data_IF_588086387646
#
_entry.id   IF_588086387646
#
_cell.length_a   1.000
_cell.length_b   1.000
_cell.length_c   1.000
_cell.angle_alpha   90.00
_cell.angle_beta   90.00
_cell.angle_gamma   90.00
#
_symmetry.space_group_name_H-M   'P 1'
#
loop_
_entity.id
_entity.type
_entity.pdbx_description
1 polymer ?
#
# COMPACT_ATOMS: atom_id res chain seq x y z
N UNK A 1 -31.10 -2.43 -14.68
CA UNK A 1 -29.65 -2.58 -14.66
C UNK A 1 -28.78 -1.43 -15.67
N UNK A 2 -28.18 -0.42 -15.37
CA UNK A 2 -27.27 0.62 -16.59
C UNK A 2 -25.97 -0.33 -16.73
N UNK A 3 -25.51 -0.62 -18.02
CA UNK A 3 -24.47 -0.88 -18.64
C UNK A 3 -23.22 -0.68 -17.94
N UNK A 4 -22.39 -1.55 -17.63
CA UNK A 4 -21.19 -1.43 -17.07
C UNK A 4 -20.23 -0.38 -18.02
N UNK A 5 -19.41 0.89 -17.29
CA UNK A 5 -18.79 1.40 -18.46
C UNK A 5 -17.76 0.95 -19.34
N UNK A 6 -17.66 0.70 -20.46
CA UNK A 6 -16.83 -0.15 -20.98
C UNK A 6 -15.44 0.51 -21.34
N UNK A 7 -15.15 1.99 -20.91
CA UNK A 7 -13.77 3.03 -21.16
C UNK A 7 -13.88 3.67 -19.46
N UNK A 8 -12.60 4.09 -19.18
CA UNK A 8 -12.19 5.37 -18.26
C UNK A 8 -11.85 6.40 -19.12
N UNK A 9 -12.33 7.45 -19.27
CA UNK A 9 -12.30 9.06 -19.36
C UNK A 9 -11.55 9.74 -18.64
N UNK A 10 -10.04 9.37 -18.99
CA UNK A 10 -9.13 11.04 -18.30
C UNK A 10 -8.96 11.73 -18.87
N UNK A 11 -8.85 12.83 -18.31
CA UNK A 11 -8.47 14.20 -18.60
C UNK A 11 -7.30 14.63 -17.84
N UNK A 12 -6.40 15.27 -18.27
CA UNK A 12 -5.13 15.71 -17.79
C UNK A 12 -5.84 17.17 -18.56
N UNK A 13 -5.50 18.05 -17.42
CA UNK A 13 -5.41 19.42 -17.53
C UNK A 13 -4.10 20.16 -16.88
N UNK A 14 -2.94 20.62 -17.76
CA UNK A 14 -2.29 21.51 -16.99
C UNK A 14 -2.23 22.95 -16.18
N UNK A 15 -1.73 23.24 -15.26
CA UNK A 15 -2.10 24.15 -14.74
C UNK A 15 -2.16 25.80 -15.80
N UNK A 16 -1.46 25.79 -16.94
CA UNK A 16 -1.82 27.05 -17.65
C UNK A 16 -2.68 26.40 -19.08
N UNK A 17 -3.81 26.64 -18.89
CA UNK A 17 -4.74 26.55 -19.79
C UNK A 17 -4.66 26.97 -21.44
N UNK A 18 -3.56 26.89 -22.04
CA UNK A 18 -3.11 26.99 -23.06
C UNK A 18 -2.55 25.95 -23.71
N UNK A 19 -2.39 24.94 -23.78
CA UNK A 19 -1.78 23.30 -23.42
C UNK A 19 -3.25 22.53 -24.27
N UNK A 20 -3.57 21.75 -25.30
CA UNK A 20 -4.25 21.14 -25.52
C UNK A 20 -4.82 19.77 -24.19
N UNK A 21 -6.03 20.15 -23.42
CA UNK A 21 -6.57 18.53 -22.84
C UNK A 21 -6.28 17.42 -23.24
N UNK A 22 -5.51 16.75 -22.98
CA UNK A 22 -5.57 15.40 -23.19
C UNK A 22 -6.22 14.18 -22.41
N UNK A 23 -7.64 14.17 -23.44
CA UNK A 23 -8.06 13.14 -23.23
C UNK A 23 -7.77 11.64 -23.69
N UNK A 24 -7.90 10.44 -22.36
CA UNK A 24 -7.21 9.45 -22.61
C UNK A 24 -8.43 8.21 -22.29
N UNK A 25 -8.98 7.75 -23.19
CA UNK A 25 -9.74 6.59 -23.56
C UNK A 25 -9.26 5.21 -23.15
N UNK A 26 -9.12 4.90 -21.47
CA UNK A 26 -8.81 3.20 -21.65
C UNK A 26 -9.85 2.35 -21.70
N UNK A 27 -9.32 1.19 -22.29
CA UNK A 27 -10.52 0.34 -22.77
C UNK A 27 -11.04 -0.53 -20.90
N UNK A 28 -12.24 -0.54 -20.43
CA UNK A 28 -11.92 -1.23 -19.17
C UNK A 28 -12.46 -2.40 -19.52
N UNK A 29 -11.30 -3.17 -19.23
CA UNK A 29 -11.32 -5.32 -19.04
C UNK A 29 -12.02 -4.91 -17.77
N UNK A 30 -13.16 -5.41 -17.47
CA UNK A 30 -13.50 -5.78 -16.67
C UNK A 30 -13.30 -6.72 -16.22
N UNK A 31 -12.97 -7.23 -14.89
CA UNK A 31 -12.05 -8.55 -14.68
C UNK A 31 -13.00 -9.62 -14.65
N UNK A 32 -12.20 -10.55 -14.84
CA UNK A 32 -13.23 -11.51 -15.49
C UNK A 32 -13.46 -12.92 -14.07
N UNK A 33 -13.00 -12.59 -12.92
CA UNK A 33 -13.78 -12.83 -11.97
C UNK A 33 -14.02 -11.63 -11.28
N UNK A 34 -15.05 -11.74 -10.21
CA UNK A 34 -15.12 -11.20 -8.98
C UNK A 34 -14.01 -10.77 -8.44
N UNK A 35 -13.00 -10.13 -8.66
CA UNK A 35 -11.95 -9.29 -8.03
C UNK A 35 -13.27 -9.20 -6.64
N UNK A 36 -12.78 -10.34 -5.56
CA UNK A 36 -13.97 -9.93 -4.49
C UNK A 36 -13.26 -8.58 -3.66
N UNK A 37 -13.83 -7.84 -4.88
CA UNK A 37 -13.55 -5.95 -3.09
C UNK A 37 -14.23 -6.61 -2.28
N UNK A 38 -15.39 -7.12 -2.18
CA UNK A 38 -15.66 -7.32 -0.86
C UNK A 38 -14.75 -7.69 0.36
N UNK A 39 -13.77 -7.16 -0.47
CA UNK A 39 -12.32 -6.82 1.00
C UNK A 39 -13.34 -5.87 1.74
N UNK A 40 -14.03 -6.34 2.56
CA UNK A 40 -14.58 -5.30 4.14
C UNK A 40 -13.17 -4.97 4.41
N UNK A 41 -12.93 -3.13 4.16
CA UNK A 41 -11.70 -2.71 4.31
C UNK A 41 -12.15 -1.81 5.37
N UNK A 42 -11.80 -3.10 6.62
CA UNK A 42 -11.99 -2.70 7.85
C UNK A 42 -9.93 -2.24 7.84
N UNK A 43 -9.81 -1.06 8.21
CA UNK A 43 -8.52 -0.25 7.72
C UNK A 43 -8.24 0.51 9.46
N UNK A 44 -8.94 -0.21 10.42
CA UNK A 44 -8.65 -0.03 11.90
C UNK A 44 -7.13 -0.49 11.94
N UNK A 45 -6.85 -1.72 11.75
CA UNK A 45 -5.74 -2.52 11.86
C UNK A 45 -4.80 -1.69 11.24
N UNK A 46 -3.66 -1.01 11.08
CA UNK A 46 -2.49 -0.69 10.66
C UNK A 46 -1.12 -0.14 11.09
N UNK A 47 -0.37 0.06 10.42
CA UNK A 47 1.46 0.47 10.63
C UNK A 47 1.47 1.67 9.71
N UNK A 48 1.49 2.83 10.15
CA UNK A 48 2.26 3.90 9.64
C UNK A 48 3.29 4.22 9.60
N UNK A 49 4.46 4.15 8.40
CA UNK A 49 5.85 4.24 8.30
C UNK A 49 6.40 5.41 7.62
N UNK A 50 7.25 6.08 9.02
CA UNK A 50 8.03 7.16 7.38
C UNK A 50 8.84 6.99 6.51
N UNK A 51 8.45 7.60 5.35
CA UNK A 51 9.29 7.31 4.13
C UNK A 51 10.58 6.65 4.17
N UNK A 52 10.91 7.56 5.18
CA UNK A 52 12.59 7.38 5.23
C UNK A 52 12.91 5.69 5.70
N UNK A 53 12.28 5.24 6.99
CA UNK A 53 12.16 3.60 7.10
C UNK A 53 11.60 2.91 6.09
N UNK A 54 10.85 3.28 5.72
CA UNK A 54 9.91 2.23 4.66
C UNK A 54 11.45 2.41 3.30
N UNK A 55 12.18 3.05 3.19
CA UNK A 55 13.22 3.23 2.46
C UNK A 55 14.02 2.00 2.81
N UNK A 56 14.46 2.03 4.30
CA UNK A 56 15.05 0.86 4.56
C UNK A 56 14.95 -0.55 4.32
N UNK A 57 12.96 -0.78 4.71
CA UNK A 57 12.45 -2.08 4.27
C UNK A 57 12.79 -1.63 2.92
N UNK A 58 12.26 -0.99 1.72
CA UNK A 58 12.72 -1.49 0.66
C UNK A 58 14.15 -1.72 0.08
N UNK A 59 15.07 -1.41 0.56
CA UNK A 59 16.46 -1.57 0.52
C UNK A 59 16.92 -2.89 0.90
N UNK A 60 16.51 -3.05 2.21
CA UNK A 60 16.55 -4.41 2.31
C UNK A 60 15.83 -5.81 1.39
N UNK A 61 14.81 -5.30 1.36
CA UNK A 61 13.89 -6.75 0.41
C UNK A 61 13.83 -6.68 -0.60
N UNK A 62 14.58 -5.94 -1.49
CA UNK A 62 14.35 -4.91 -2.98
C UNK A 62 14.73 -6.35 -3.78
N UNK A 63 15.41 -7.29 -3.64
CA UNK A 63 16.09 -8.36 -4.01
C UNK A 63 15.58 -9.75 -3.93
N UNK A 64 14.41 -9.74 -3.00
CA UNK A 64 13.63 -10.96 -2.98
C UNK A 64 12.46 -10.70 -3.71
N UNK A 65 12.04 -11.88 -4.42
CA UNK A 65 10.94 -12.01 -4.71
C UNK A 65 9.68 -12.29 -4.17
N UNK A 66 10.69 -12.89 -3.13
CA UNK A 66 9.12 -13.40 -1.66
C UNK A 66 8.34 -12.53 -1.37
N UNK A 67 7.63 -12.83 -0.34
CA UNK A 67 6.77 -11.93 0.62
C UNK A 67 7.80 -11.49 1.47
N UNK A 68 7.86 -10.17 2.29
CA UNK A 68 7.85 -10.04 3.45
C UNK A 68 6.77 -10.19 4.68
N UNK A 69 6.93 -10.86 5.95
CA UNK A 69 5.89 -11.24 6.91
C UNK A 69 6.19 -9.82 7.65
N UNK A 70 5.05 -9.28 7.86
CA UNK A 70 4.73 -8.57 8.62
C UNK A 70 4.73 -8.55 9.90
N UNK A 71 4.85 -8.82 11.40
CA UNK A 71 4.46 -8.96 12.63
C UNK A 71 4.18 -7.54 13.17
N UNK A 72 2.82 -7.24 13.67
CA UNK A 72 2.65 -6.20 14.23
C UNK A 72 2.02 -6.03 15.14
N UNK A 73 2.61 -5.55 17.11
CA UNK A 73 2.48 -5.46 18.24
C UNK A 73 1.63 -3.96 18.46
N UNK A 74 0.85 -3.87 19.79
CA UNK A 74 0.96 -2.34 20.21
C UNK A 74 2.03 -1.54 19.97
N UNK A 75 3.61 -2.06 20.20
CA UNK A 75 4.56 -1.13 20.22
C UNK A 75 5.54 -0.96 19.32
N UNK A 76 5.45 -2.46 18.09
CA UNK A 76 6.31 -2.54 17.24
C UNK A 76 5.75 -3.09 16.42
N UNK A 77 6.58 -3.21 14.99
CA UNK A 77 6.21 -3.15 13.74
C UNK A 77 7.35 -3.75 12.76
N UNK A 78 7.33 -5.29 12.77
CA UNK A 78 8.94 -6.19 12.45
C UNK A 78 8.38 -6.73 11.13
N UNK A 79 9.31 -6.38 9.85
CA UNK A 79 9.33 -6.68 9.08
C UNK A 79 9.89 -8.08 8.55
N UNK A 80 10.00 -8.89 8.04
CA UNK A 80 11.31 -10.18 7.95
C UNK A 80 10.66 -11.31 6.95
N UNK A 81 12.02 -12.01 6.01
CA UNK A 81 12.03 -12.91 5.62
C UNK A 81 13.56 -13.46 5.58
N UNK A 82 13.87 -14.31 4.72
CA UNK A 82 15.11 -15.16 4.82
C UNK A 82 16.19 -14.18 4.32
N UNK A 83 15.92 -12.83 3.51
CA UNK A 83 16.87 -11.68 3.67
C UNK A 83 17.20 -10.79 4.90
N UNK A 84 16.31 -10.95 5.54
CA UNK A 84 17.02 -10.38 6.74
C UNK A 84 15.28 -9.47 7.90
N UNK A 85 15.38 -8.98 8.84
CA UNK A 85 14.74 -8.63 9.82
C UNK A 85 14.77 -6.87 10.22
N UNK A 86 13.86 -5.76 10.12
CA UNK A 86 13.82 -5.05 10.61
C UNK A 86 12.90 -5.02 11.76
N UNK A 87 12.80 -4.29 12.78
CA UNK A 87 12.12 -3.74 13.70
C UNK A 87 12.04 -2.47 14.00
N UNK A 88 10.86 -1.97 14.13
CA UNK A 88 10.18 -0.77 13.97
C UNK A 88 9.35 -0.07 15.46
N UNK A 89 9.84 0.33 16.29
CA UNK A 89 9.79 0.92 17.08
C UNK A 89 8.91 2.05 17.19
N UNK A 90 7.07 2.00 18.01
CA UNK A 90 6.82 3.25 17.61
C UNK A 90 6.83 4.26 18.66
N UNK A 91 7.38 3.89 20.55
CA UNK A 91 7.86 5.22 20.97
C UNK A 91 9.20 6.02 20.87
N UNK A 92 9.78 5.24 19.54
CA UNK A 92 10.75 5.97 19.39
C UNK A 92 10.85 6.75 17.40
N UNK A 93 9.28 6.96 17.65
CA UNK A 93 8.56 7.68 16.61
C UNK A 93 8.93 6.63 15.38
N UNK A 94 9.50 5.35 15.22
CA UNK A 94 9.92 5.05 13.89
C UNK A 94 8.71 4.61 13.16
N UNK A 95 7.41 4.52 13.91
CA UNK A 95 6.15 3.71 13.52
C UNK A 95 5.31 3.92 14.12
N UNK A 96 3.80 4.11 13.72
CA UNK A 96 2.49 4.49 14.50
C UNK A 96 1.51 3.36 14.05
N UNK A 97 1.32 2.72 15.01
CA UNK A 97 0.78 1.67 14.90
C UNK A 97 -0.97 1.97 15.50
N UNK A 98 -2.04 1.60 14.62
CA UNK A 98 -3.50 1.53 15.33
C UNK A 98 -4.25 -0.25 15.08
N UNK A 99 -5.49 -0.04 15.85
CA UNK A 99 -6.12 -1.26 15.64
C UNK A 99 -5.84 -2.46 17.02
N UNK A 100 -4.82 -1.95 16.43
CA UNK A 100 -3.67 -3.76 17.78
C UNK A 100 -3.79 -3.06 19.02
N UNK A 101 -4.79 -4.41 20.18
CA UNK A 101 -5.08 -4.17 21.40
C UNK A 101 -3.62 -4.79 21.44
N UNK A 102 -3.23 -4.33 23.13
CA UNK A 102 -2.05 -4.40 24.02
C UNK A 102 -1.44 -6.11 24.22
N UNK A 103 -2.69 -6.87 24.24
CA UNK A 103 -1.88 -8.57 24.42
C UNK A 103 -2.40 -9.04 23.20
N UNK A 104 -2.40 -8.40 21.61
CA UNK A 104 -2.60 -9.26 20.56
C UNK A 104 -1.25 -8.70 19.92
N UNK A 105 -1.12 -9.64 18.92
CA UNK A 105 0.50 -9.92 17.74
C UNK A 105 -0.65 -10.36 16.48
N UNK A 106 -0.77 -9.74 15.56
CA UNK A 106 -1.40 -9.27 14.09
C UNK A 106 0.04 -9.54 13.00
N UNK A 107 -0.48 -11.01 12.01
CA UNK A 107 0.51 -11.53 11.11
C UNK A 107 0.54 -11.09 9.61
N UNK A 108 0.95 -10.93 8.72
CA UNK A 108 0.30 -11.21 7.38
C UNK A 108 1.67 -10.51 6.66
N UNK A 109 1.36 -10.51 5.37
CA UNK A 109 2.28 -10.78 4.01
C UNK A 109 1.89 -9.54 3.54
N UNK A 110 3.45 -8.68 3.07
CA UNK A 110 3.22 -7.81 1.88
C UNK A 110 4.33 -8.27 0.79
N UNK A 111 3.76 -7.71 -0.60
CA UNK A 111 4.65 -7.46 -1.24
C UNK A 111 5.64 -6.43 -1.49
N UNK A 112 6.39 -6.19 -2.17
CA UNK A 112 7.35 -5.24 -2.69
C UNK A 112 7.42 -5.21 -3.82
N UNK A 113 7.01 -5.89 -4.31
CA UNK A 113 7.17 -5.74 -6.10
C UNK A 113 5.92 -5.05 -7.13
N UNK A 114 6.28 -4.37 -7.68
CA UNK A 114 7.59 -3.59 -8.09
C UNK A 114 8.21 -2.75 -7.32
N UNK A 115 9.71 -2.84 -6.60
CA UNK A 115 9.83 -2.15 -5.57
C UNK A 115 10.47 -0.90 -5.92
N UNK A 116 10.63 -0.49 -7.40
CA UNK A 116 11.10 0.77 -7.98
C UNK A 116 9.55 1.54 -7.82
N UNK A 117 8.14 1.40 -8.05
CA UNK A 117 7.33 1.79 -7.74
C UNK A 117 6.93 2.36 -6.44
N UNK A 118 7.49 1.63 -5.50
CA UNK A 118 7.46 1.93 -4.07
C UNK A 118 8.38 2.53 -3.77
N UNK A 119 9.80 2.90 -3.92
CA UNK A 119 11.01 4.34 -3.93
C UNK A 119 10.07 5.42 -4.49
N UNK A 120 9.71 5.36 -5.58
CA UNK A 120 9.28 6.69 -5.75
C UNK A 120 8.45 7.35 -5.28
N UNK A 121 7.36 5.93 -4.72
CA UNK A 121 6.46 6.24 -4.15
C UNK A 121 6.70 6.85 -2.60
N UNK A 122 7.38 6.58 -1.71
CA UNK A 122 7.93 6.82 -0.69
C UNK A 122 9.26 8.29 -1.03
N UNK A 123 9.39 8.65 -2.05
CA UNK A 123 10.45 9.81 -2.48
C UNK A 123 9.24 11.07 -2.33
N UNK A 124 7.83 10.86 -2.55
CA UNK A 124 6.70 11.93 -2.79
C UNK A 124 5.79 11.81 -1.44
N UNK A 125 5.87 10.94 -0.29
CA UNK A 125 5.05 11.17 0.60
C UNK A 125 5.52 11.24 2.16
N UNK A 126 5.08 11.98 2.88
CA UNK A 126 5.94 11.79 4.46
C UNK A 126 5.95 10.30 5.03
N UNK A 127 4.83 9.57 4.71
CA UNK A 127 4.19 8.51 5.27
C UNK A 127 3.61 7.32 4.21
N UNK A 128 3.97 6.03 4.51
CA UNK A 128 3.25 5.13 3.91
C UNK A 128 2.57 4.30 4.96
N UNK A 129 1.60 3.59 4.55
CA UNK A 129 0.35 2.85 5.31
C UNK A 129 0.46 1.50 4.90
N UNK A 130 0.38 0.42 5.84
CA UNK A 130 0.41 -0.94 5.41
C UNK A 130 -0.52 -1.60 6.39
N UNK A 131 -2.11 -1.68 5.93
CA UNK A 131 -3.43 -2.25 6.36
C UNK A 131 -3.07 -3.66 5.85
N UNK A 132 -4.26 -4.51 7.48
CA UNK A 132 -4.35 -5.82 7.40
C UNK A 132 -5.72 -5.90 7.24
N UNK A 133 -6.20 -6.38 5.88
CA UNK A 133 -7.62 -6.80 5.00
C UNK A 133 -8.13 -8.15 6.25
N UNK A 134 -8.95 -7.83 7.14
CA UNK A 134 -9.86 -9.28 7.85
C UNK A 134 -9.97 -10.50 7.02
N UNK A 135 -9.98 -10.26 5.63
CA UNK A 135 -10.21 -11.76 4.75
C UNK A 135 -8.88 -12.17 3.76
N UNK A 136 -7.57 -11.40 4.53
CA UNK A 136 -6.39 -11.53 3.25
C UNK A 136 -5.17 -11.89 4.50
N UNK A 137 -5.22 -13.03 4.50
CA UNK A 137 -3.63 -13.12 4.90
C UNK A 137 -2.14 -12.44 4.48
N UNK A 138 -2.25 -11.15 2.95
CA UNK A 138 -1.72 -10.13 2.78
C UNK A 138 -2.63 -8.79 2.66
N UNK A 139 -1.39 -8.06 3.05
CA UNK A 139 -1.70 -6.84 3.20
C UNK A 139 -1.86 -5.44 2.60
N UNK A 140 -1.91 -4.46 2.68
CA UNK A 140 -2.29 -3.49 1.22
C UNK A 140 -1.62 -2.04 1.99
N UNK A 141 -0.40 -2.16 1.00
CA UNK A 141 0.34 -0.79 0.80
C UNK A 141 -0.76 0.45 0.82
N UNK A 142 -0.50 1.41 1.13
CA UNK A 142 -1.30 2.63 0.74
C UNK A 142 0.10 3.99 0.42
N UNK A 143 -0.21 4.95 0.43
CA UNK A 143 0.10 6.21 0.72
C UNK A 143 -0.64 7.27 -0.10
N UNK A 144 -0.76 8.43 0.88
CA UNK A 144 -1.70 9.75 0.39
C UNK A 144 -0.67 10.23 -0.16
N UNK A 145 -1.23 10.83 -1.57
CA UNK A 145 0.02 11.15 -2.83
C UNK A 145 -0.68 12.57 -2.61
N UNK A 146 -1.63 13.12 -1.95
CA UNK A 146 -2.59 14.20 -2.51
C UNK A 146 -3.37 14.51 -1.34
N UNK A 147 -4.14 16.13 -1.37
CA UNK A 147 -4.69 16.31 -0.42
C UNK A 147 -6.67 14.95 -0.66
N UNK A 148 -6.69 14.79 -2.35
CA UNK A 148 -7.60 13.59 -2.37
C UNK A 148 -7.51 12.52 -3.28
N UNK A 149 -5.79 12.12 -2.62
CA UNK A 149 -5.79 11.11 -3.88
C UNK A 149 -4.77 9.86 -2.80
N UNK A 150 -5.11 9.05 -3.04
CA UNK A 150 -3.97 7.71 -2.53
C UNK A 150 -3.81 6.97 -3.59
N UNK A 151 -2.36 6.01 -3.27
CA UNK A 151 -2.24 5.17 -3.95
C UNK A 151 -2.71 3.93 -3.22
N UNK A 152 -2.98 2.26 -4.00
CA UNK A 152 -3.38 1.49 -3.20
C UNK A 152 -2.68 0.71 -4.12
N UNK A 153 -1.75 -0.29 -3.25
CA UNK A 153 -1.35 -1.77 -4.20
C UNK A 153 -1.53 -2.78 -3.24
N UNK A 154 -2.25 -3.61 -4.17
CA UNK A 154 -2.54 -4.89 -3.52
C UNK A 154 -2.19 -6.06 -4.54
N UNK A 155 -1.28 -6.83 -3.95
CA UNK A 155 -0.43 -8.10 -5.02
C UNK A 155 -1.38 -9.74 -4.41
N UNK A 156 -2.03 -9.90 -4.86
CA UNK A 156 -2.32 -11.30 -4.23
C UNK A 156 -1.47 -12.14 -4.82
N UNK A 157 -1.60 -13.40 -4.71
CA UNK A 157 -0.79 -14.65 -5.04
C UNK A 157 -1.46 -15.24 -6.32
#
# INVERSE_FOLDING_TARGET
>A
MDPLPDCAHLTFRPPASIYNCRLYKLPLCPGTGEMDMDLEFDCTTFVSIPSGFFNVVLNVFMDCFDYVLVTVTASLARFCNDAGDIVLIAQENQCSIGGVSTEHQIQFQISLSPWASFRELARRVDRVWIYKPNTSSFGIIAAPVGLYSRFLAYVPA
#
